data_IF_982698858696
#
_entry.id   IF_982698858696
#
_cell.length_a   1.000
_cell.length_b   1.000
_cell.length_c   1.000
_cell.angle_alpha   90.00
_cell.angle_beta   90.00
_cell.angle_gamma   90.00
#
_symmetry.space_group_name_H-M   'P 1'
#
loop_
_entity.id
_entity.type
_entity.pdbx_description
1 polymer ?
#
# COMPACT_ATOMS: atom_id res chain seq x y z
N UNK A 1 -19.23 -36.71 -5.47
CA UNK A 1 -19.51 -34.56 -4.76
C UNK A 1 -19.57 -34.29 -6.00
N UNK A 2 -20.59 -33.10 -6.44
CA UNK A 2 -20.82 -32.42 -7.32
C UNK A 2 -19.87 -30.94 -6.42
N UNK A 3 -19.51 -30.53 -7.23
CA UNK A 3 -18.66 -28.77 -6.91
C UNK A 3 -19.74 -28.19 -7.98
N UNK A 4 -20.66 -27.64 -6.96
CA UNK A 4 -21.22 -26.84 -8.08
C UNK A 4 -20.12 -24.99 -8.15
N UNK A 5 -19.95 -25.26 -9.34
CA UNK A 5 -19.17 -23.76 -10.25
C UNK A 5 -20.64 -22.90 -10.83
N UNK A 6 -20.48 -21.69 -9.94
CA UNK A 6 -21.06 -20.56 -10.98
C UNK A 6 -20.57 -19.50 -10.86
N UNK A 7 -20.01 -19.13 -12.53
CA UNK A 7 -19.77 -18.01 -12.83
C UNK A 7 -20.59 -17.16 -12.53
N UNK A 8 -19.57 -15.81 -12.41
CA UNK A 8 -20.13 -14.50 -12.17
C UNK A 8 -19.05 -13.75 -12.79
N UNK A 9 -19.26 -13.29 -14.03
CA UNK A 9 -19.13 -11.48 -14.43
C UNK A 9 -17.10 -11.29 -14.73
N UNK A 10 -16.67 -12.06 -15.84
CA UNK A 10 -16.17 -11.43 -16.94
C UNK A 10 -15.25 -12.53 -17.93
N UNK A 11 -15.34 -12.30 -18.69
CA UNK A 11 -15.33 -12.76 -19.94
C UNK A 11 -13.81 -13.48 -20.09
N UNK A 12 -13.15 -14.04 -19.29
CA UNK A 12 -11.62 -15.13 -19.26
C UNK A 12 -12.14 -16.10 -20.40
N UNK A 13 -11.39 -16.10 -21.64
CA UNK A 13 -11.18 -16.70 -22.92
C UNK A 13 -11.32 -18.04 -22.67
N UNK A 14 -12.29 -19.05 -22.49
CA UNK A 14 -12.34 -20.34 -22.79
C UNK A 14 -11.09 -21.19 -22.67
N UNK A 15 -10.29 -20.14 -23.90
CA UNK A 15 -9.24 -21.36 -24.74
C UNK A 15 -8.06 -21.49 -23.58
N UNK A 16 -8.03 -20.96 -22.36
CA UNK A 16 -6.72 -21.30 -22.07
C UNK A 16 -7.21 -21.53 -20.39
N UNK A 17 -7.91 -21.66 -20.12
CA UNK A 17 -8.60 -22.61 -18.60
C UNK A 17 -8.48 -24.11 -18.35
N UNK A 18 -8.57 -24.62 -19.66
CA UNK A 18 -8.28 -26.40 -19.70
C UNK A 18 -9.52 -26.86 -19.36
N UNK A 19 -10.90 -25.97 -19.15
CA UNK A 19 -12.37 -26.12 -18.73
C UNK A 19 -12.79 -26.23 -16.94
N UNK A 20 -11.37 -25.83 -16.78
CA UNK A 20 -11.90 -25.96 -15.17
C UNK A 20 -11.79 -24.42 -14.54
N UNK A 21 -13.00 -23.63 -13.78
CA UNK A 21 -13.31 -22.71 -13.21
C UNK A 21 -13.00 -22.82 -11.87
N UNK A 22 -12.58 -21.90 -11.29
CA UNK A 22 -12.00 -21.94 -9.88
C UNK A 22 -12.63 -20.36 -9.28
N UNK A 23 -13.88 -20.71 -8.98
CA UNK A 23 -14.37 -19.23 -7.76
C UNK A 23 -13.39 -19.15 -6.78
N UNK A 24 -12.54 -17.97 -6.99
CA UNK A 24 -11.59 -17.94 -5.80
C UNK A 24 -12.09 -16.52 -4.43
N UNK A 25 -12.60 -17.15 -3.41
CA UNK A 25 -13.14 -16.49 -2.50
C UNK A 25 -12.54 -15.06 -2.41
N UNK A 26 -13.09 -14.29 -2.60
CA UNK A 26 -12.96 -12.94 -2.17
C UNK A 26 -12.24 -12.84 -1.05
N UNK A 27 -11.08 -11.66 -1.51
CA UNK A 27 -9.69 -11.37 -0.10
C UNK A 27 -10.81 -10.64 0.90
N UNK A 28 -10.67 -10.75 1.46
CA UNK A 28 -10.62 -9.99 2.89
C UNK A 28 -9.80 -8.93 3.20
N UNK A 29 -10.85 -8.13 3.91
CA UNK A 29 -9.64 -6.77 4.18
C UNK A 29 -9.60 -7.69 6.06
N UNK A 30 -8.24 -6.95 6.20
CA UNK A 30 -7.71 -6.98 7.30
C UNK A 30 -8.28 -5.86 8.44
N UNK A 31 -7.90 -5.96 9.65
CA UNK A 31 -7.99 -4.53 10.00
C UNK A 31 -6.68 -3.65 10.56
N UNK A 32 -6.93 -2.91 11.02
CA UNK A 32 -5.37 -1.99 11.36
C UNK A 32 -4.47 -2.53 12.80
N UNK A 33 -5.69 -3.29 13.72
CA UNK A 33 -5.12 -3.83 14.84
C UNK A 33 -4.30 -5.05 14.15
N UNK A 34 -4.77 -5.87 12.97
CA UNK A 34 -3.76 -6.77 12.50
C UNK A 34 -2.71 -6.83 12.12
N UNK A 35 -2.32 -5.13 11.41
CA UNK A 35 -1.40 -4.77 10.63
C UNK A 35 -0.78 -4.63 11.95
N UNK A 36 -0.99 -4.13 13.58
CA UNK A 36 -0.42 -3.92 14.55
C UNK A 36 0.01 -4.98 15.12
N UNK A 37 -0.51 -5.97 14.89
CA UNK A 37 0.03 -6.98 16.14
C UNK A 37 1.14 -7.50 15.25
N UNK A 38 0.80 -7.93 13.42
CA UNK A 38 2.01 -8.73 13.30
C UNK A 38 3.46 -7.59 13.01
N UNK A 39 3.67 -6.18 13.57
CA UNK A 39 4.96 -5.76 13.74
C UNK A 39 5.05 -6.16 14.78
N UNK A 40 4.25 -6.39 16.27
CA UNK A 40 4.58 -7.16 17.76
C UNK A 40 5.04 -8.04 17.25
N UNK A 41 4.49 -9.21 16.61
CA UNK A 41 4.51 -10.64 16.77
C UNK A 41 5.69 -10.73 15.76
N UNK A 42 6.43 -9.79 15.29
CA UNK A 42 8.01 -9.78 14.92
C UNK A 42 9.15 -9.42 15.74
N UNK A 43 8.49 -7.97 16.72
CA UNK A 43 9.22 -7.55 17.12
C UNK A 43 10.24 -6.25 16.56
N UNK A 44 9.55 -5.95 15.50
CA UNK A 44 9.60 -4.83 14.36
C UNK A 44 9.14 -3.68 14.95
N UNK A 45 9.83 -2.11 14.66
CA UNK A 45 9.17 -1.30 14.58
C UNK A 45 7.92 -1.23 13.39
N UNK A 46 6.87 -0.90 13.64
CA UNK A 46 5.70 -1.06 12.62
C UNK A 46 5.90 0.15 11.49
N UNK A 47 5.83 -0.77 10.01
CA UNK A 47 6.33 -0.27 8.76
C UNK A 47 5.02 -0.26 8.52
N UNK A 48 4.02 0.61 7.66
CA UNK A 48 2.85 0.66 7.09
C UNK A 48 2.70 1.32 5.67
N UNK A 49 1.74 0.91 4.84
CA UNK A 49 2.01 2.00 3.80
C UNK A 49 0.76 2.32 3.63
N UNK A 50 0.39 3.83 3.80
CA UNK A 50 -1.22 4.38 3.39
C UNK A 50 -1.16 5.03 2.42
N UNK A 51 -1.92 4.51 1.43
CA UNK A 51 -2.51 4.70 0.05
C UNK A 51 -3.85 5.68 0.19
N UNK A 52 -3.28 7.08 -0.62
CA UNK A 52 -4.27 8.14 -0.59
C UNK A 52 -4.61 8.66 -1.96
N UNK A 53 -6.13 7.84 -2.53
CA UNK A 53 -6.52 7.71 -4.12
C UNK A 53 -5.99 7.01 -5.04
N UNK A 54 -5.41 5.93 -4.54
CA UNK A 54 -4.71 4.73 -5.54
C UNK A 54 -5.92 4.08 -6.32
N UNK A 55 -6.21 4.58 -7.10
CA UNK A 55 -8.25 3.72 -8.34
C UNK A 55 -7.10 2.94 -9.00
N UNK A 56 -6.16 2.69 -9.47
CA UNK A 56 -5.79 1.93 -10.87
C UNK A 56 -4.88 0.69 -9.87
N UNK A 57 -6.28 -0.05 -10.27
CA UNK A 57 -5.37 -2.27 -10.06
C UNK A 57 -4.07 -2.51 -9.83
N UNK A 58 -3.62 -1.95 -10.93
CA UNK A 58 -2.36 -2.68 -11.29
C UNK A 58 -1.54 -1.56 -10.22
N UNK A 59 -1.41 -0.37 -9.77
CA UNK A 59 -0.83 0.74 -8.83
C UNK A 59 -0.89 -0.34 -7.31
N UNK A 60 -2.07 -0.28 -7.14
CA UNK A 60 -2.16 -1.21 -5.53
C UNK A 60 -1.67 -2.66 -5.94
N UNK A 61 -1.51 -3.45 -6.65
CA UNK A 61 -1.51 -4.54 -6.93
C UNK A 61 0.38 -4.89 -6.88
N UNK A 62 0.79 -3.54 -7.24
CA UNK A 62 2.21 -3.51 -7.61
C UNK A 62 2.67 -2.84 -6.30
N UNK A 63 1.61 -1.93 -5.31
CA UNK A 63 2.28 -1.21 -4.46
C UNK A 63 2.99 -2.41 -3.27
N UNK A 64 1.18 -3.22 -3.07
CA UNK A 64 1.33 -5.07 -2.10
C UNK A 64 2.36 -5.45 -2.06
N UNK A 65 2.61 -5.43 -3.41
CA UNK A 65 4.04 -6.44 -4.03
C UNK A 65 5.06 -5.90 -3.09
N UNK A 66 5.41 -4.54 -3.53
CA UNK A 66 6.69 -3.71 -3.38
C UNK A 66 6.54 -3.57 -1.21
N UNK A 67 5.29 -3.27 -0.65
CA UNK A 67 5.40 -3.43 0.69
C UNK A 67 5.42 -4.51 1.62
N UNK A 68 4.87 -6.13 0.52
CA UNK A 68 6.06 -7.52 1.25
C UNK A 68 7.05 -7.64 1.38
N UNK A 69 7.76 -7.32 0.26
CA UNK A 69 9.20 -7.27 -0.38
C UNK A 69 9.97 -6.55 0.31
N UNK A 70 9.33 -5.25 0.92
CA UNK A 70 10.12 -4.19 1.96
C UNK A 70 9.91 -4.85 3.64
N UNK A 71 9.33 -5.67 3.44
CA UNK A 71 8.58 -6.15 4.97
C UNK A 71 7.75 -5.47 5.77
N UNK A 72 7.12 -4.51 5.10
CA UNK A 72 5.41 -3.91 5.53
C UNK A 72 4.52 -4.62 6.17
N UNK A 73 4.20 -4.41 7.29
CA UNK A 73 3.44 -4.88 7.87
C UNK A 73 1.85 -4.74 7.61
N UNK A 74 1.90 -4.03 6.96
CA UNK A 74 0.43 -3.79 6.09
C UNK A 74 0.50 -2.86 4.79
N UNK A 75 -1.08 -3.23 4.55
CA UNK A 75 -0.89 -1.55 3.63
C UNK A 75 -2.84 -1.29 3.76
N UNK A 76 -3.17 0.17 4.12
CA UNK A 76 -4.29 0.74 4.62
C UNK A 76 -4.52 1.58 3.15
N UNK A 77 -6.18 1.43 2.83
CA UNK A 77 -6.71 1.82 1.89
C UNK A 77 -7.87 2.29 2.75
N UNK A 78 -8.56 4.03 1.95
CA UNK A 78 -9.73 4.26 2.08
C UNK A 78 -11.21 3.70 1.75
N UNK A 79 -11.97 3.47 2.30
CA UNK A 79 -13.60 2.68 1.65
C UNK A 79 -13.21 3.31 0.10
N UNK A 80 -13.49 4.92 0.19
CA UNK A 80 -13.60 5.11 -0.96
C UNK A 80 -12.42 6.32 -2.03
N UNK A 81 -12.61 6.59 -3.31
CA UNK A 81 -11.44 6.53 -3.53
C UNK A 81 -10.29 6.12 -3.85
N UNK A 82 -10.30 4.68 -3.55
CA UNK A 82 -9.60 3.73 -3.51
C UNK A 82 -10.12 2.30 -4.22
N UNK A 83 -9.44 1.31 -5.20
CA UNK A 83 -9.92 0.35 -6.12
C UNK A 83 -9.76 -0.96 -4.91
N UNK A 84 -10.84 -1.73 -4.97
CA UNK A 84 -10.68 -2.98 -3.87
C UNK A 84 -10.06 -3.68 -4.66
N UNK A 85 -10.03 -4.72 -3.60
CA UNK A 85 -9.04 -6.69 -3.45
C UNK A 85 -9.50 -7.20 -4.76
N UNK A 86 -9.54 -6.47 -6.21
CA UNK A 86 -10.02 -7.21 -7.78
C UNK A 86 -8.94 -8.46 -7.61
N UNK A 87 -9.49 -8.88 -8.36
CA UNK A 87 -8.72 -10.33 -9.43
C UNK A 87 -7.53 -9.64 -10.03
N UNK A 88 -8.08 -8.43 -10.54
CA UNK A 88 -6.39 -7.81 -11.20
C UNK A 88 -5.18 -7.44 -10.28
N UNK A 89 -5.60 -7.06 -8.80
CA UNK A 89 -4.93 -6.67 -7.80
C UNK A 89 -4.30 -7.78 -7.80
N UNK A 90 -4.91 -9.10 -6.88
CA UNK A 90 -4.64 -10.35 -7.37
C UNK A 90 -3.27 -10.75 -8.13
N UNK A 91 -3.51 -10.51 -8.99
CA UNK A 91 -2.47 -10.84 -10.27
C UNK A 91 -1.24 -10.17 -10.24
N UNK A 92 -1.67 -8.51 -10.14
CA UNK A 92 -0.45 -7.87 -10.21
C UNK A 92 0.19 -7.87 -8.92
N UNK A 93 -0.55 -8.39 -7.38
CA UNK A 93 0.45 -8.21 -6.48
C UNK A 93 1.23 -10.04 -6.69
N UNK A 94 1.31 -10.98 -7.70
CA UNK A 94 1.85 -12.05 -7.68
C UNK A 94 2.32 -12.56 -5.96
N UNK A 95 0.64 -12.66 -6.01
CA UNK A 95 0.76 -13.43 -4.55
C UNK A 95 0.85 -12.57 -3.09
N UNK A 96 1.39 -11.28 -3.20
CA UNK A 96 2.21 -11.10 -2.11
C UNK A 96 0.90 -10.72 -1.38
N UNK A 97 -0.92 -10.54 -1.68
CA UNK A 97 -1.98 -10.30 -1.53
C UNK A 97 -1.99 -11.31 -0.35
N UNK A 98 -2.03 -12.23 -0.06
CA UNK A 98 -1.79 -13.91 0.59
C UNK A 98 -1.04 -13.39 1.78
N UNK A 99 0.12 -12.36 1.72
CA UNK A 99 1.01 -12.47 3.04
C UNK A 99 0.69 -11.25 3.28
N UNK A 100 0.27 -10.16 2.77
CA UNK A 100 0.05 -8.58 3.03
C UNK A 100 -1.04 -7.99 3.61
N UNK A 101 -1.25 -8.03 4.63
CA UNK A 101 -2.71 -7.76 5.26
C UNK A 101 -2.74 -6.37 4.77
N UNK A 102 -4.54 -6.03 4.24
CA UNK A 102 -4.57 -4.63 3.40
C UNK A 102 -5.83 -4.61 4.30
N UNK A 103 -5.95 -3.18 5.21
CA UNK A 103 -6.90 -2.74 5.92
C UNK A 103 -7.57 -1.94 5.41
N UNK A 104 -9.10 -1.50 5.36
CA UNK A 104 -9.96 -0.35 4.62
C UNK A 104 -10.08 0.29 5.71
N UNK A 105 -9.91 1.44 5.42
CA UNK A 105 -10.68 2.61 6.54
C UNK A 105 -11.87 3.34 5.92
N UNK A 106 -12.43 4.03 6.62
CA UNK A 106 -13.35 4.71 6.63
C UNK A 106 -12.88 6.53 6.43
N UNK A 107 -11.94 6.79 7.42
CA UNK A 107 -10.88 8.02 7.30
C UNK A 107 -9.76 7.83 7.81
N UNK A 108 -9.19 8.09 6.70
CA UNK A 108 -7.20 8.15 6.62
C UNK A 108 -7.23 8.63 7.68
N UNK A 109 -7.41 10.46 7.78
CA UNK A 109 -6.84 11.48 8.69
C UNK A 109 -7.24 10.57 10.07
N UNK A 110 -8.54 9.95 10.96
CA UNK A 110 -8.46 9.87 11.93
C UNK A 110 -7.52 8.68 12.35
N UNK A 111 -7.49 7.69 11.15
CA UNK A 111 -6.78 6.80 11.19
C UNK A 111 -5.38 6.99 11.67
N UNK A 112 -4.56 7.52 11.31
CA UNK A 112 -3.58 8.61 11.38
C UNK A 112 -3.11 9.23 12.36
N UNK A 113 -4.34 9.69 13.35
CA UNK A 113 -4.19 10.24 14.54
C UNK A 113 -4.47 9.14 15.36
N UNK A 114 -4.93 8.10 15.57
CA UNK A 114 -4.84 6.86 16.27
C UNK A 114 -3.50 6.26 15.97
N UNK A 115 -2.80 6.16 15.15
CA UNK A 115 -1.69 5.39 14.95
C UNK A 115 -0.65 6.36 15.04
N UNK A 116 -0.46 7.62 15.23
CA UNK A 116 0.26 8.57 16.10
C UNK A 116 0.37 8.32 17.48
N UNK A 117 -1.31 8.25 18.28
CA UNK A 117 -0.74 7.98 19.76
C UNK A 117 -0.16 6.76 19.93
N UNK A 118 -0.17 5.72 18.77
CA UNK A 118 0.54 4.53 19.06
C UNK A 118 2.49 4.87 18.72
N UNK A 119 2.48 6.19 18.27
CA UNK A 119 4.03 6.41 18.47
C UNK A 119 4.62 6.03 16.56
N UNK A 120 3.39 5.92 16.30
CA UNK A 120 3.69 5.95 14.32
C UNK A 120 4.00 7.26 13.84
N UNK A 121 4.98 8.08 12.93
CA UNK A 121 5.50 8.58 12.43
C UNK A 121 5.12 9.08 10.93
N UNK A 122 4.25 9.48 10.04
CA UNK A 122 3.91 9.53 8.92
C UNK A 122 4.61 10.56 7.88
N UNK A 123 5.56 9.76 7.19
CA UNK A 123 6.27 10.93 6.13
C UNK A 123 5.21 10.34 4.39
N UNK A 124 4.95 11.74 4.15
CA UNK A 124 4.24 11.25 2.59
C UNK A 124 5.43 11.80 1.24
N UNK A 125 4.69 11.25 0.51
CA UNK A 125 5.48 11.45 -1.09
C UNK A 125 4.84 12.69 -1.41
N UNK A 126 6.20 14.22 -1.69
CA UNK A 126 5.69 15.04 -2.24
C UNK A 126 6.60 15.81 -2.97
N UNK A 127 6.50 16.56 -4.18
CA UNK A 127 7.84 16.98 -4.94
C UNK A 127 8.48 18.30 -4.19
N UNK A 128 7.70 18.77 -3.34
CA UNK A 128 8.31 19.88 -2.54
C UNK A 128 8.27 19.95 -0.93
N UNK A 129 8.76 18.01 -0.76
CA UNK A 129 9.46 17.72 0.62
C UNK A 129 11.15 17.92 1.25
N UNK A 130 11.47 17.28 1.63
CA UNK A 130 12.41 17.38 1.93
C UNK A 130 13.27 15.68 1.67
N UNK A 131 14.59 16.40 1.17
CA UNK A 131 15.10 14.70 0.56
C UNK A 131 15.02 13.46 0.81
N UNK A 132 14.49 12.79 1.18
CA UNK A 132 14.32 11.16 1.55
C UNK A 132 15.46 10.79 2.19
N UNK A 133 16.95 11.19 1.69
CA UNK A 133 18.18 10.70 2.13
C UNK A 133 18.41 11.98 3.52
N UNK A 134 17.76 12.75 3.88
CA UNK A 134 18.26 13.90 4.94
C UNK A 134 16.89 13.36 5.84
N UNK A 135 16.06 12.60 5.78
CA UNK A 135 15.30 12.56 6.81
C UNK A 135 15.75 11.19 7.88
N UNK A 136 15.11 11.22 8.98
CA UNK A 136 15.31 9.63 10.06
C UNK A 136 14.12 9.03 9.46
N UNK A 137 14.05 7.63 9.10
CA UNK A 137 12.86 6.81 8.81
C UNK A 137 13.27 5.86 9.57
N UNK A 138 13.97 5.19 10.24
CA UNK A 138 14.36 4.39 11.50
C UNK A 138 13.32 3.61 12.04
N UNK A 139 12.49 4.34 12.31
CA UNK A 139 11.64 4.06 13.65
C UNK A 139 10.50 3.58 13.07
N UNK A 140 8.98 3.61 14.20
CA UNK A 140 8.06 3.74 13.53
C UNK A 140 7.53 4.23 12.06
N UNK A 141 7.34 4.03 11.09
CA UNK A 141 6.88 4.48 10.11
C UNK A 141 5.78 4.37 9.18
N UNK A 142 4.76 5.55 8.85
CA UNK A 142 3.71 5.39 8.12
C UNK A 142 4.14 6.04 6.73
N UNK A 143 4.09 4.74 5.68
CA UNK A 143 4.48 5.93 4.29
C UNK A 143 3.32 5.90 3.68
N UNK A 144 2.92 7.39 2.95
CA UNK A 144 1.63 7.91 2.40
C UNK A 144 2.21 8.25 1.23
N UNK A 145 1.38 7.44 0.19
CA UNK A 145 1.50 7.13 -1.49
C UNK A 145 0.25 7.64 -1.70
N UNK A 146 -0.27 9.06 -2.60
CA UNK A 146 -0.77 9.49 -2.96
C UNK A 146 -1.09 9.00 -4.42
N UNK A 147 -2.28 9.99 -5.11
CA UNK A 147 -2.51 9.46 -6.49
C UNK A 147 -1.43 10.64 -6.99
N UNK A 148 -1.55 9.97 -8.83
CA UNK A 148 -0.43 10.31 -9.58
C UNK A 148 -0.82 11.37 -10.14
N UNK A 149 -1.78 12.23 -10.08
CA UNK A 149 -2.10 13.70 -10.61
C UNK A 149 -2.82 14.34 -9.35
N UNK A 150 -3.70 13.65 -8.20
CA UNK A 150 -3.35 15.34 -7.76
C UNK A 150 -2.29 15.07 -6.46
N UNK A 151 -1.42 13.97 -6.28
CA UNK A 151 -0.64 13.73 -4.85
C UNK A 151 -1.26 13.06 -3.63
N UNK A 152 -1.06 13.68 -2.88
CA UNK A 152 -1.45 13.43 -1.59
C UNK A 152 -2.57 14.30 -1.09
N UNK A 153 -3.37 13.74 -0.64
CA UNK A 153 -4.93 14.98 -0.68
C UNK A 153 -4.42 15.92 1.04
N UNK A 154 -4.53 17.13 0.53
CA UNK A 154 -4.74 18.17 1.50
C UNK A 154 -4.54 18.15 2.90
N UNK A 155 -5.53 17.39 3.15
CA UNK A 155 -5.94 16.88 4.95
C UNK A 155 -4.77 15.66 5.35
N UNK A 156 -4.71 15.37 4.65
CA UNK A 156 -3.87 13.84 4.85
C UNK A 156 -2.41 14.16 4.58
N UNK A 157 -2.04 15.48 4.01
CA UNK A 157 -0.28 15.80 3.86
C UNK A 157 -0.79 16.71 5.08
N UNK A 158 -0.98 17.31 5.39
CA UNK A 158 -1.10 18.33 6.58
C UNK A 158 -1.19 17.26 7.87
N UNK A 159 -1.45 16.34 8.03
CA UNK A 159 -1.45 15.18 9.16
C UNK A 159 -0.26 14.48 8.89
N UNK A 160 0.71 14.81 7.80
CA UNK A 160 2.09 14.15 8.27
C UNK A 160 2.92 15.04 9.16
N UNK A 161 3.93 14.14 9.12
CA UNK A 161 5.03 14.77 10.16
C UNK A 161 6.21 15.16 9.01
N UNK A 162 6.16 14.36 8.60
CA UNK A 162 7.37 14.83 7.30
C UNK A 162 6.67 14.70 5.57
N UNK A 163 7.57 15.39 5.02
CA UNK A 163 6.86 15.07 3.51
C UNK A 163 8.52 15.22 2.81
N UNK A 164 8.78 13.44 2.01
CA UNK A 164 9.44 12.99 1.44
C UNK A 164 9.74 13.83 -0.01
N UNK A 165 11.00 14.44 -0.51
CA UNK A 165 10.83 13.99 -2.02
C UNK A 165 11.90 13.09 -2.42
N UNK A 166 11.69 12.49 -3.90
CA UNK A 166 12.52 12.05 -4.69
C UNK A 166 13.03 12.61 -5.05
N UNK A 167 14.63 12.92 -5.18
CA UNK A 167 15.18 13.46 -6.59
C UNK A 167 15.05 13.20 -7.83
N UNK A 168 14.57 14.22 -8.43
CA UNK A 168 14.68 14.10 -10.03
C UNK A 168 15.89 14.59 -10.65
N UNK A 169 15.98 14.33 -12.01
CA UNK A 169 17.07 14.81 -12.61
C UNK A 169 16.71 15.14 -14.05
N UNK A 170 15.35 14.27 -14.42
CA UNK A 170 14.49 14.73 -15.68
C UNK A 170 14.10 15.81 -15.86
N UNK A 171 13.37 15.82 -17.29
CA UNK A 171 12.35 16.95 -17.38
C UNK A 171 11.16 16.47 -16.85
N UNK A 172 10.62 15.32 -16.10
CA UNK A 172 9.56 15.04 -15.67
C UNK A 172 9.92 15.30 -14.30
N UNK A 173 8.35 15.32 -13.58
CA UNK A 173 8.45 16.00 -12.39
C UNK A 173 7.95 15.13 -11.20
N UNK A 174 7.48 13.91 -11.93
CA UNK A 174 6.49 12.79 -10.98
C UNK A 174 6.91 11.46 -11.47
N UNK A 175 7.04 10.48 -11.00
CA UNK A 175 7.20 9.15 -10.86
C UNK A 175 5.77 8.62 -10.92
N UNK A 176 5.23 7.39 -11.45
CA UNK A 176 4.11 6.68 -11.12
C UNK A 176 4.40 6.25 -10.04
N UNK A 177 3.32 6.08 -8.93
CA UNK A 177 3.02 5.84 -7.56
C UNK A 177 3.68 5.02 -6.76
N UNK A 178 3.42 4.08 -8.09
CA UNK A 178 3.89 2.20 -7.66
C UNK A 178 5.28 2.04 -7.48
N UNK A 179 5.60 3.33 -8.42
CA UNK A 179 7.74 3.22 -8.14
C UNK A 179 8.24 4.14 -7.31
N UNK A 180 7.72 5.36 -7.11
CA UNK A 180 7.73 5.80 -5.61
C UNK A 180 7.08 5.54 -4.68
N UNK A 181 6.27 5.12 -4.38
CA UNK A 181 6.24 3.60 -3.10
C UNK A 181 7.83 2.89 -3.20
N UNK A 182 7.91 1.93 -4.20
CA UNK A 182 8.81 1.68 -4.25
C UNK A 182 10.49 2.13 -3.81
N UNK A 183 10.17 3.09 -4.24
CA UNK A 183 11.85 4.06 -3.88
C UNK A 183 11.93 3.95 -2.47
N UNK A 184 10.66 4.33 -1.83
CA UNK A 184 10.61 5.23 -0.51
C UNK A 184 11.00 4.64 0.54
N UNK A 185 9.70 3.01 0.16
CA UNK A 185 10.07 2.01 0.91
C UNK A 185 11.10 1.17 1.01
N UNK A 186 12.41 1.19 0.23
CA UNK A 186 13.42 0.44 0.02
C UNK A 186 14.71 1.48 0.66
N UNK A 187 14.35 2.94 0.44
CA UNK A 187 15.08 3.98 2.08
C UNK A 187 14.81 3.70 2.48
N UNK A 188 13.51 3.67 3.40
CA UNK A 188 13.17 2.77 4.86
C UNK A 188 14.03 1.75 5.21
N UNK A 189 13.89 0.46 4.26
CA UNK A 189 14.43 -0.88 4.61
C UNK A 189 16.04 -0.86 4.51
N UNK A 190 16.90 0.28 3.86
CA UNK A 190 18.14 0.58 3.86
C UNK A 190 18.06 1.09 4.84
N UNK A 191 17.93 2.54 5.56
CA UNK A 191 18.16 2.87 7.11
C UNK A 191 17.87 1.79 8.09
N UNK A 192 17.13 1.00 7.93
CA UNK A 192 17.10 -0.28 8.91
C UNK A 192 17.73 -1.08 9.30
N UNK A 193 18.36 -1.07 7.97
CA UNK A 193 19.67 -2.10 7.90
C UNK A 193 20.87 -2.23 8.09
N UNK A 194 21.10 -0.85 8.37
CA UNK A 194 22.39 0.34 8.67
C UNK A 194 22.44 0.26 10.28
#
# INVERSE_FOLDING_TARGET
>A
YEIGVRLVGSEMCIRDSQGVIAQVASYSYATVEDILARAEEKGEPPFILLLDGIEDPHNLGAIIRTANLAGAHGVIVPKHRAVGLTATVAKTSAGALNYTPVAKVTNLVQTMEMLKEKGIWFVCADMNGQRMYDLDLKGPIGLVIGNEGEGVSRLVRENCDFTATIPMKGDIDSLNASVAAGVLAYEIVRQRSC
#
